data_IF_944426514894
#
_entry.id   IF_944426514894
#
_cell.length_a   1.000
_cell.length_b   1.000
_cell.length_c   1.000
_cell.angle_alpha   90.00
_cell.angle_beta   90.00
_cell.angle_gamma   90.00
#
_symmetry.space_group_name_H-M   'P 1'
#
loop_
_entity.id
_entity.type
_entity.pdbx_description
1 polymer ?
#
# COMPACT_ATOMS: atom_id res chain seq x y z
N UNK A 1 -4.43 21.47 22.45
CA UNK A 1 -4.29 19.82 22.58
C UNK A 1 -5.71 18.99 21.92
N UNK A 2 -5.20 19.03 20.62
CA UNK A 2 -6.08 18.25 20.20
C UNK A 2 -6.30 16.78 20.43
N UNK A 3 -7.42 16.11 21.22
CA UNK A 3 -7.59 15.13 21.74
C UNK A 3 -7.33 14.24 20.61
N UNK A 4 -7.07 12.44 21.11
CA UNK A 4 -7.44 11.58 20.61
C UNK A 4 -8.99 11.39 19.48
N UNK A 5 -9.16 11.47 18.19
CA UNK A 5 -10.37 11.21 18.11
C UNK A 5 -10.41 9.89 17.51
N UNK A 6 -11.18 8.84 18.40
CA UNK A 6 -11.24 7.48 18.42
C UNK A 6 -12.78 7.58 18.54
N UNK A 7 -12.79 6.87 17.33
CA UNK A 7 -14.25 6.14 17.27
C UNK A 7 -14.66 4.77 17.36
N UNK A 8 -15.58 4.03 17.28
CA UNK A 8 -16.06 2.82 17.50
C UNK A 8 -17.44 2.63 16.79
N UNK A 9 -17.21 1.27 16.03
CA UNK A 9 -18.60 0.71 15.73
C UNK A 9 -18.86 -0.90 16.33
N UNK A 10 -19.97 -0.69 16.86
CA UNK A 10 -20.29 -1.91 17.43
C UNK A 10 -20.44 -3.35 16.22
N UNK A 11 -19.65 -4.44 16.80
CA UNK A 11 -19.52 -4.79 16.45
C UNK A 11 -20.79 -5.96 15.30
N UNK A 12 -21.86 -5.68 15.86
CA UNK A 12 -23.08 -6.20 15.47
C UNK A 12 -24.04 -5.25 14.53
N UNK A 13 -23.21 -3.97 14.57
CA UNK A 13 -23.86 -3.10 13.22
C UNK A 13 -23.03 -2.94 11.20
N UNK A 14 -23.51 -3.07 10.78
CA UNK A 14 -23.10 -3.04 9.51
C UNK A 14 -22.22 -1.97 9.31
N UNK A 15 -21.05 -2.30 9.13
CA UNK A 15 -19.73 -1.21 9.24
C UNK A 15 -20.10 -0.23 8.35
N UNK A 16 -20.15 -0.16 7.08
CA UNK A 16 -20.44 0.64 5.73
C UNK A 16 -21.51 1.42 6.24
N UNK A 17 -22.64 0.91 6.79
CA UNK A 17 -24.09 1.63 7.03
C UNK A 17 -23.91 2.54 7.84
N UNK A 18 -23.37 2.15 9.56
CA UNK A 18 -23.00 3.02 10.43
C UNK A 18 -22.19 4.19 10.14
N UNK A 19 -20.77 3.84 9.60
CA UNK A 19 -20.09 4.89 9.14
C UNK A 19 -20.49 6.06 8.65
N UNK A 20 -21.70 5.63 7.33
CA UNK A 20 -21.99 6.51 6.50
C UNK A 20 -23.16 7.20 7.15
N UNK A 21 -23.74 6.62 8.01
CA UNK A 21 -24.90 7.41 9.13
C UNK A 21 -24.20 8.79 9.62
N UNK A 22 -23.48 8.19 10.34
CA UNK A 22 -21.91 8.61 11.55
C UNK A 22 -21.25 10.25 10.77
N UNK A 23 -21.17 9.55 9.54
CA UNK A 23 -20.74 10.69 8.61
C UNK A 23 -21.53 11.64 7.74
N UNK A 24 -22.99 11.59 7.66
CA UNK A 24 -23.88 12.11 7.28
C UNK A 24 -24.69 12.77 8.71
N UNK A 25 -24.56 12.77 9.65
CA UNK A 25 -25.18 13.14 10.65
C UNK A 25 -24.28 14.10 11.07
N UNK A 26 -22.97 14.22 11.30
CA UNK A 26 -21.79 15.08 10.82
C UNK A 26 -21.15 16.35 10.26
N UNK A 27 -21.98 15.88 9.41
CA UNK A 27 -20.73 16.54 8.16
C UNK A 27 -21.97 16.64 6.89
N UNK A 28 -23.40 16.15 7.42
CA UNK A 28 -24.14 16.64 6.14
C UNK A 28 -24.99 17.55 6.16
N UNK A 29 -24.94 18.49 7.34
CA UNK A 29 -25.91 19.77 7.71
C UNK A 29 -25.25 20.93 6.70
N UNK A 30 -24.38 21.18 5.87
CA UNK A 30 -24.20 21.77 4.69
C UNK A 30 -23.78 20.89 3.36
N UNK A 31 -24.60 21.62 2.64
CA UNK A 31 -24.82 20.50 1.01
C UNK A 31 -23.47 20.69 0.71
N UNK A 32 -22.39 21.02 0.88
CA UNK A 32 -20.58 21.04 0.88
C UNK A 32 -20.48 20.22 2.06
N UNK A 33 -20.12 20.18 2.79
CA UNK A 33 -19.93 19.33 4.04
C UNK A 33 -19.43 18.15 3.91
N UNK A 34 -20.03 17.64 3.15
CA UNK A 34 -18.92 16.23 2.94
C UNK A 34 -18.28 15.89 2.30
N UNK A 35 -18.63 17.14 0.59
CA UNK A 35 -17.79 16.47 -0.57
C UNK A 35 -16.63 16.94 -0.16
N UNK A 36 -16.47 17.88 0.85
CA UNK A 36 -14.96 18.44 1.48
C UNK A 36 -13.95 17.51 1.69
N UNK A 37 -14.59 16.30 2.60
CA UNK A 37 -14.26 15.40 3.15
C UNK A 37 -14.01 13.98 2.18
N UNK A 38 -12.13 13.71 3.14
CA UNK A 38 -11.57 12.50 2.93
C UNK A 38 -11.94 11.32 3.63
N UNK A 39 -12.33 10.17 3.22
CA UNK A 39 -12.24 9.11 3.86
C UNK A 39 -11.29 7.73 3.44
N UNK A 40 -10.40 7.80 4.63
CA UNK A 40 -9.25 6.50 4.29
C UNK A 40 -10.14 5.06 4.31
N UNK A 41 -9.93 4.24 3.80
CA UNK A 41 -10.38 3.12 3.62
C UNK A 41 -8.97 2.06 3.32
N UNK A 42 -9.75 0.49 4.17
CA UNK A 42 -8.49 -0.37 4.01
C UNK A 42 -8.29 -0.66 2.34
N UNK A 43 -9.64 -1.02 1.66
CA UNK A 43 -8.99 -1.74 0.13
C UNK A 43 -10.20 -1.18 -0.72
N UNK A 44 -10.39 -1.75 -2.11
CA UNK A 44 -11.59 -0.85 -3.21
C UNK A 44 -12.47 -1.72 -2.83
N UNK A 45 -13.01 -2.68 -1.88
CA UNK A 45 -13.50 -3.66 -1.59
C UNK A 45 -14.38 -2.80 -0.50
N UNK A 46 -14.00 -1.92 0.58
CA UNK A 46 -14.59 -1.23 1.61
C UNK A 46 -14.86 0.16 0.99
N UNK A 47 -14.32 0.37 -0.07
CA UNK A 47 -14.64 1.48 -0.63
C UNK A 47 -15.97 1.56 -1.36
N UNK A 48 -16.26 0.44 -2.00
CA UNK A 48 -17.58 0.13 -2.81
C UNK A 48 -18.56 -0.07 -2.02
N UNK A 49 -18.55 -1.21 -0.85
CA UNK A 49 -19.50 -1.49 0.31
C UNK A 49 -19.70 0.29 1.04
N UNK A 50 -18.99 1.06 1.56
CA UNK A 50 -19.08 2.09 1.53
C UNK A 50 -20.04 3.13 0.97
N UNK A 51 -19.32 3.48 -0.34
CA UNK A 51 -20.07 4.27 -1.35
C UNK A 51 -21.86 3.72 -1.22
N UNK A 52 -22.20 2.46 -1.54
CA UNK A 52 -23.32 1.84 -1.92
C UNK A 52 -24.28 1.87 -0.23
N UNK A 53 -23.41 2.16 0.66
CA UNK A 53 -24.21 2.37 2.36
C UNK A 53 -24.65 4.51 2.19
N UNK A 54 -23.75 5.10 1.60
CA UNK A 54 -23.89 6.36 1.48
C UNK A 54 -25.43 6.58 0.35
N UNK A 55 -25.23 5.64 -0.90
CA UNK A 55 -26.53 5.47 -1.18
C UNK A 55 -27.81 5.12 -0.56
N UNK A 56 -27.45 3.86 -0.02
CA UNK A 56 -28.31 3.97 0.78
C UNK A 56 -29.98 4.83 1.47
N UNK A 57 -28.05 5.39 2.63
CA UNK A 57 -28.39 6.52 3.49
C UNK A 57 -28.98 7.84 2.62
N UNK A 58 -28.84 8.14 1.35
CA UNK A 58 -29.40 9.25 1.08
C UNK A 58 -30.68 9.14 1.00
N UNK A 59 -30.86 9.73 0.90
CA UNK A 59 -33.16 10.64 1.24
C UNK A 59 -33.12 10.93 -0.44
N UNK A 60 -31.95 11.35 -0.83
CA UNK A 60 -32.09 12.31 -2.00
C UNK A 60 -30.49 12.35 -2.80
N UNK A 61 -30.18 13.11 -3.31
CA UNK A 61 -29.11 13.39 -3.86
C UNK A 61 -27.43 14.06 -3.06
N UNK A 62 -26.71 12.98 -2.46
CA UNK A 62 -25.47 13.48 -1.63
C UNK A 62 -24.05 14.07 -2.57
N UNK A 63 -23.41 14.67 -2.62
CA UNK A 63 -21.93 15.02 -2.88
C UNK A 63 -21.20 14.38 -1.94
N UNK A 64 -20.48 13.00 -2.36
CA UNK A 64 -19.87 12.05 -1.22
C UNK A 64 -18.62 12.47 -1.25
N UNK A 65 -17.95 12.70 0.02
CA UNK A 65 -16.91 12.71 0.16
C UNK A 65 -15.90 11.69 -0.65
N UNK A 66 -14.27 11.96 -0.57
CA UNK A 66 -13.74 11.30 -1.44
C UNK A 66 -13.28 10.50 -0.37
N UNK A 67 -13.52 9.05 -1.14
CA UNK A 67 -12.91 7.79 -0.63
C UNK A 67 -11.51 6.85 -1.46
N UNK A 68 -10.57 7.17 -0.31
CA UNK A 68 -9.38 6.79 -0.99
C UNK A 68 -8.78 5.28 -0.17
N UNK A 69 -8.57 4.38 -1.39
CA UNK A 69 -8.34 3.22 -0.75
C UNK A 69 -6.76 2.83 -0.42
N UNK A 70 -6.17 3.10 0.73
CA UNK A 70 -4.90 3.23 1.01
C UNK A 70 -3.66 1.81 1.32
N UNK A 71 -4.42 0.15 1.50
CA UNK A 71 -4.24 -1.03 1.06
C UNK A 71 -4.70 -1.73 0.04
N UNK A 72 -4.72 -1.15 -0.65
CA UNK A 72 -5.35 -2.09 -1.78
C UNK A 72 -4.03 -1.95 -3.36
N UNK A 73 -3.75 -3.18 -3.41
CA UNK A 73 -2.70 -3.21 -4.91
C UNK A 73 -3.26 -2.73 -5.77
N UNK A 74 -4.34 -1.98 -6.11
CA UNK A 74 -4.52 -1.04 -7.15
C UNK A 74 -5.06 0.17 -6.08
N UNK A 75 -4.13 0.66 -5.67
CA UNK A 75 -3.89 1.84 -4.91
C UNK A 75 -4.60 3.05 -5.64
N UNK A 76 -5.21 3.97 -5.12
CA UNK A 76 -5.91 4.97 -6.03
C UNK A 76 -4.33 6.47 -6.57
N UNK A 77 -3.49 5.48 -6.89
CA UNK A 77 -2.20 6.48 -7.09
C UNK A 77 -2.77 7.73 -7.81
N UNK A 78 -3.86 7.69 -8.84
CA UNK A 78 -3.87 9.18 -9.04
C UNK A 78 -4.28 10.29 -7.95
N UNK A 79 -5.03 9.58 -6.82
CA UNK A 79 -5.03 10.34 -6.11
C UNK A 79 -3.93 11.19 -4.77
N UNK A 80 -3.05 9.78 -4.89
CA UNK A 80 -1.72 10.27 -3.83
C UNK A 80 -1.10 10.81 -4.88
N UNK A 81 -1.19 11.06 -6.50
CA UNK A 81 -0.18 11.57 -7.59
C UNK A 81 -0.53 13.24 -7.58
N UNK A 82 -1.89 13.11 -7.22
CA UNK A 82 -2.67 14.70 -7.35
C UNK A 82 -1.99 15.75 -6.43
N UNK A 83 -0.96 15.30 -5.47
CA UNK A 83 -0.09 16.45 -4.56
C UNK A 83 1.00 16.76 -5.60
N UNK A 84 0.95 18.11 -5.80
CA UNK A 84 2.02 18.90 -6.80
C UNK A 84 3.05 18.97 -5.85
N UNK A 85 4.08 18.59 -6.11
CA UNK A 85 5.67 18.66 -5.72
C UNK A 85 6.78 18.53 -6.70
N UNK A 86 7.85 18.87 -6.32
CA UNK A 86 9.08 19.29 -6.96
C UNK A 86 9.30 18.48 -7.49
N UNK A 87 9.69 17.06 -6.97
CA UNK A 87 9.91 15.53 -7.08
C UNK A 87 9.07 14.66 -7.46
N UNK A 88 9.21 13.83 -8.89
CA UNK A 88 7.81 12.85 -8.66
C UNK A 88 8.57 11.80 -8.13
N UNK A 89 7.35 10.91 -7.89
CA UNK A 89 8.40 9.31 -7.41
C UNK A 89 8.30 9.21 -8.37
N UNK A 90 9.32 7.60 -8.42
CA UNK A 90 9.78 6.94 -9.56
C UNK A 90 8.34 5.98 -10.21
N UNK A 91 7.86 5.38 -11.05
CA UNK A 91 7.04 4.58 -11.32
C UNK A 91 7.61 2.89 -11.46
N UNK A 92 6.71 2.57 -10.83
CA UNK A 92 6.87 1.15 -10.57
C UNK A 92 7.27 0.14 -12.08
N UNK A 93 7.79 -0.66 -11.75
CA UNK A 93 8.21 -1.94 -12.39
C UNK A 93 7.35 -2.45 -12.75
N UNK A 94 6.21 -3.01 -14.09
CA UNK A 94 5.15 -3.90 -14.22
C UNK A 94 5.34 -4.88 -13.48
N UNK A 95 4.83 -5.84 -13.18
CA UNK A 95 4.42 -6.68 -12.23
C UNK A 95 4.83 -7.91 -12.88
N UNK A 96 4.54 -8.21 -14.05
CA UNK A 96 4.92 -9.15 -14.89
C UNK A 96 6.34 -8.99 -15.51
N UNK A 97 6.66 -7.98 -16.00
CA UNK A 97 8.21 -7.77 -16.54
C UNK A 97 9.54 -8.06 -15.07
N UNK A 98 8.69 -7.61 -14.17
CA UNK A 98 9.36 -7.82 -12.35
C UNK A 98 9.48 -9.23 -12.27
N UNK A 99 8.41 -10.00 -12.76
CA UNK A 99 8.84 -11.24 -12.14
C UNK A 99 9.32 -11.86 -13.10
N UNK A 100 9.72 -11.67 -14.61
CA UNK A 100 10.70 -12.16 -15.31
C UNK A 100 11.76 -11.59 -15.23
N UNK A 101 11.82 -10.88 -14.99
CA UNK A 101 13.34 -10.35 -14.78
C UNK A 101 14.19 -10.97 -13.32
N UNK A 102 13.14 -11.58 -12.35
CA UNK A 102 13.27 -12.24 -10.90
C UNK A 102 13.63 -13.47 -11.48
N UNK A 103 13.15 -14.02 -12.01
CA UNK A 103 12.83 -15.45 -12.93
C UNK A 103 14.21 -15.62 -13.60
N UNK A 104 14.89 -14.77 -14.73
CA UNK A 104 16.22 -14.61 -15.01
C UNK A 104 17.00 -14.81 -14.13
N UNK A 105 16.90 -13.83 -13.53
CA UNK A 105 17.89 -13.61 -11.96
C UNK A 105 18.39 -14.70 -11.42
N UNK A 106 17.54 -15.31 -10.97
CA UNK A 106 17.21 -16.68 -10.77
C UNK A 106 18.05 -17.89 -10.98
N UNK A 107 17.47 -18.01 -12.81
CA UNK A 107 18.77 -18.96 -13.82
C UNK A 107 19.69 -18.45 -13.74
N UNK A 108 20.33 -17.13 -13.44
CA UNK A 108 22.05 -16.32 -13.84
C UNK A 108 22.46 -16.70 -12.26
N UNK A 109 22.10 -17.25 -10.96
CA UNK A 109 22.33 -17.60 -10.37
C UNK A 109 23.22 -18.98 -10.39
N UNK A 110 23.15 -19.77 -10.68
CA UNK A 110 23.42 -21.12 -10.78
C UNK A 110 23.17 -22.02 -10.65
N UNK A 111 21.47 -21.56 -10.09
CA UNK A 111 20.38 -22.72 -9.55
C UNK A 111 20.18 -23.78 -10.77
N UNK A 112 19.96 -24.91 -10.61
CA UNK A 112 19.75 -25.55 -11.89
C UNK A 112 18.11 -25.97 -11.42
N UNK A 113 17.71 -24.98 -11.73
CA UNK A 113 15.63 -24.73 -12.29
C UNK A 113 15.37 -24.63 -13.34
N UNK A 114 14.10 -25.25 -14.22
CA UNK A 114 14.04 -24.91 -15.30
C UNK A 114 13.14 -23.76 -15.48
N UNK A 115 12.87 -23.21 -16.29
CA UNK A 115 11.77 -22.01 -16.56
C UNK A 115 10.43 -21.76 -15.92
N UNK A 116 10.23 -22.84 -16.21
CA UNK A 116 8.91 -22.97 -15.35
C UNK A 116 8.52 -22.81 -13.89
N UNK A 117 10.19 -23.45 -13.01
CA UNK A 117 10.37 -23.11 -11.58
C UNK A 117 10.86 -22.06 -11.86
N UNK A 118 11.97 -21.56 -12.25
CA UNK A 118 12.40 -20.15 -12.26
C UNK A 118 11.12 -18.66 -12.16
N UNK A 119 10.12 -19.18 -12.87
CA UNK A 119 8.72 -18.04 -12.55
C UNK A 119 8.18 -18.62 -11.75
N UNK A 120 8.07 -19.39 -10.79
CA UNK A 120 7.26 -19.96 -9.71
C UNK A 120 8.29 -19.10 -8.44
N UNK A 121 9.48 -19.70 -8.33
CA UNK A 121 10.50 -18.99 -7.89
C UNK A 121 10.17 -17.34 -7.23
N UNK A 122 10.13 -16.78 -8.71
CA UNK A 122 10.29 -15.75 -8.56
C UNK A 122 9.15 -14.91 -8.31
N UNK A 123 8.20 -15.48 -8.17
CA UNK A 123 7.14 -15.53 -7.64
C UNK A 123 6.95 -15.10 -6.11
N UNK A 124 7.26 -15.99 -5.50
CA UNK A 124 7.78 -16.15 -4.05
C UNK A 124 8.86 -15.25 -3.44
N UNK A 125 9.75 -15.01 -4.50
CA UNK A 125 10.68 -13.93 -4.26
C UNK A 125 10.26 -12.78 -3.98
N UNK A 126 9.22 -12.41 -5.09
CA UNK A 126 8.74 -11.00 -5.60
C UNK A 126 7.50 -10.95 -4.20
N UNK A 127 6.91 -11.88 -3.64
CA UNK A 127 6.20 -11.47 -2.50
C UNK A 127 6.96 -11.16 -1.01
N UNK A 128 8.05 -12.12 -0.92
CA UNK A 128 8.86 -11.70 0.32
C UNK A 128 9.48 -10.17 0.27
N UNK A 129 10.03 -9.95 -1.21
CA UNK A 129 10.41 -8.50 -1.14
C UNK A 129 9.31 -7.52 -1.07
N UNK A 130 8.27 -7.71 -1.11
CA UNK A 130 6.70 -6.82 -1.07
C UNK A 130 6.56 -6.47 0.02
N UNK A 131 6.71 -7.68 0.93
CA UNK A 131 6.64 -7.81 2.79
C UNK A 131 7.64 -7.33 3.41
N UNK A 132 8.93 -7.15 2.68
CA UNK A 132 9.79 -6.38 3.71
C UNK A 132 9.90 -4.99 3.37
N UNK A 133 9.78 -4.43 2.29
CA UNK A 133 9.38 -3.33 1.65
C UNK A 133 8.17 -2.55 2.73
N UNK A 134 6.78 -3.26 2.10
CA UNK A 134 5.74 -2.91 3.54
C UNK A 134 6.11 -2.35 4.40
N UNK A 135 7.01 -3.74 5.58
CA UNK A 135 6.89 -3.39 6.94
C UNK A 135 7.92 -2.14 6.96
N UNK A 136 9.17 -1.49 5.84
CA UNK A 136 10.21 -0.78 5.38
C UNK A 136 11.01 -1.23 6.07
N UNK A 137 11.61 -2.16 5.66
CA UNK A 137 12.67 -3.26 6.15
C UNK A 137 13.41 -3.64 5.15
N UNK A 138 14.61 -3.22 4.99
CA UNK A 138 15.42 -3.11 3.43
C UNK A 138 15.96 -4.74 3.54
N UNK A 139 16.06 -4.95 2.14
CA UNK A 139 15.95 -6.40 1.69
C UNK A 139 17.28 -7.02 1.87
N UNK A 140 18.23 -6.13 1.82
CA UNK A 140 19.58 -5.83 2.32
C UNK A 140 19.75 -6.79 3.81
N UNK A 141 18.89 -6.61 4.71
CA UNK A 141 19.10 -7.07 6.17
C UNK A 141 18.86 -8.38 5.68
N UNK A 142 18.50 -9.10 5.30
CA UNK A 142 17.75 -10.66 5.15
C UNK A 142 19.75 -11.22 4.92
N UNK A 143 20.85 -10.91 4.62
CA UNK A 143 22.28 -11.40 4.90
C UNK A 143 22.57 -11.19 5.85
N UNK A 144 22.25 -10.49 7.16
CA UNK A 144 22.41 -10.23 8.35
C UNK A 144 22.06 -11.20 9.50
N UNK A 145 20.75 -11.95 9.14
CA UNK A 145 20.15 -13.02 9.69
C UNK A 145 20.98 -13.73 10.21
N UNK A 146 21.41 -14.54 11.35
CA UNK A 146 21.93 -15.48 12.28
C UNK A 146 20.94 -16.53 12.23
N UNK A 147 20.73 -17.24 11.26
CA UNK A 147 19.95 -19.37 11.19
C UNK A 147 20.79 -19.47 11.84
N UNK A 148 21.77 -19.76 12.72
CA UNK A 148 22.20 -21.14 13.28
C UNK A 148 23.00 -22.35 12.17
N UNK A 149 23.20 -23.42 13.06
CA UNK A 149 23.63 -24.65 12.12
C UNK A 149 22.26 -25.19 10.60
N UNK A 150 22.73 -23.91 10.30
CA UNK A 150 21.93 -24.35 8.81
C UNK A 150 21.88 -25.31 8.12
N UNK A 151 20.46 -26.37 7.54
CA UNK A 151 20.98 -27.17 6.59
C UNK A 151 21.93 -26.69 5.34
N UNK A 152 22.75 -27.64 4.85
CA UNK A 152 23.28 -27.27 3.32
C UNK A 152 22.04 -27.12 2.10
N UNK A 153 20.96 -27.47 2.05
CA UNK A 153 19.75 -26.63 1.48
C UNK A 153 19.69 -25.76 1.81
N UNK A 154 19.40 -25.08 3.12
CA UNK A 154 19.55 -23.66 3.36
C UNK A 154 20.48 -22.72 2.78
N UNK A 155 21.47 -23.04 2.92
CA UNK A 155 23.08 -22.36 2.42
C UNK A 155 22.80 -22.01 1.32
N UNK A 156 22.27 -23.16 0.34
CA UNK A 156 22.21 -22.96 -1.00
C UNK A 156 20.73 -21.79 -1.32
N UNK A 157 20.07 -22.24 -0.75
CA UNK A 157 18.87 -21.40 -0.96
C UNK A 157 19.23 -19.70 -0.70
N UNK A 158 19.89 -19.38 0.39
CA UNK A 158 20.65 -18.47 1.36
C UNK A 158 21.52 -17.88 0.24
N UNK A 159 22.66 -18.46 -0.67
CA UNK A 159 23.39 -18.12 -1.49
C UNK A 159 22.40 -17.34 -2.78
N UNK A 160 21.68 -17.91 -3.20
CA UNK A 160 20.85 -17.57 -4.50
C UNK A 160 19.95 -16.21 -4.15
N UNK A 161 19.60 -16.36 -3.20
CA UNK A 161 18.78 -14.96 -2.35
C UNK A 161 19.95 -13.77 -2.76
N UNK A 162 21.14 -13.71 -2.25
CA UNK A 162 22.43 -12.71 -2.10
C UNK A 162 22.30 -12.17 -3.57
N UNK A 163 22.57 -13.55 -4.46
CA UNK A 163 22.77 -12.70 -5.80
C UNK A 163 21.47 -12.20 -6.13
N UNK A 164 20.37 -12.18 -6.41
CA UNK A 164 18.85 -11.75 -6.73
C UNK A 164 19.16 -10.29 -5.66
N UNK A 165 19.40 -10.49 -4.55
CA UNK A 165 18.98 -9.03 -3.62
C UNK A 165 20.52 -8.13 -4.05
N UNK A 166 21.55 -8.86 -4.71
CA UNK A 166 22.52 -7.68 -4.95
C UNK A 166 22.36 -7.11 -6.47
N UNK A 167 21.62 -7.54 -7.82
CA UNK A 167 21.10 -7.70 -8.93
C UNK A 167 20.19 -7.16 -9.49
N UNK A 168 19.22 -6.93 -8.49
CA UNK A 168 17.70 -6.60 -8.54
C UNK A 168 17.59 -4.99 -8.20
N UNK A 169 18.35 -4.58 -7.50
CA UNK A 169 18.59 -3.28 -7.64
C UNK A 169 18.87 -2.29 -8.24
N UNK A 170 20.24 -3.13 -9.29
CA UNK A 170 20.40 -2.65 -10.10
C UNK A 170 19.69 -2.79 -11.41
N UNK A 171 18.93 -3.34 -11.90
CA UNK A 171 17.74 -3.89 -12.76
C UNK A 171 16.37 -2.43 -12.74
N UNK A 172 16.65 -2.41 -11.15
CA UNK A 172 15.24 -1.29 -11.00
C UNK A 172 16.06 -0.05 -11.57
N UNK A 173 17.51 0.38 -11.37
CA UNK A 173 18.45 1.82 -11.54
C UNK A 173 18.16 1.79 -13.19
N UNK A 174 19.22 0.35 -13.45
CA UNK A 174 18.57 0.72 -15.12
C UNK A 174 17.43 1.11 -15.90
N UNK A 175 16.29 0.57 -15.37
CA UNK A 175 15.28 0.46 -15.52
C UNK A 175 14.72 1.82 -15.60
N UNK A 176 14.94 2.73 -14.82
CA UNK A 176 14.87 3.89 -13.75
C UNK A 176 13.32 3.87 -13.01
N UNK A 177 12.86 2.50 -12.80
CA UNK A 177 11.76 2.36 -11.98
C UNK A 177 12.03 1.66 -10.51
N UNK A 178 10.96 1.82 -9.88
CA UNK A 178 11.35 1.07 -8.63
C UNK A 178 10.26 0.06 -8.14
N UNK A 179 10.21 -0.70 -7.28
CA UNK A 179 9.47 -1.58 -6.57
C UNK A 179 8.35 -1.23 -6.43
N UNK A 180 6.61 -1.65 -6.50
CA UNK A 180 5.48 -0.94 -6.49
C UNK A 180 5.05 -1.06 -4.95
N UNK A 181 5.69 -2.28 -3.84
CA UNK A 181 5.82 -1.48 -2.31
C UNK A 181 6.36 -0.41 -2.30
N UNK A 182 7.71 0.23 -2.43
CA UNK A 182 8.82 0.93 -2.18
C UNK A 182 7.28 2.50 -2.69
N UNK A 183 7.40 2.48 -4.39
CA UNK A 183 6.24 3.40 -4.79
C UNK A 183 5.02 4.04 -3.51
N UNK A 184 4.78 2.75 -3.40
CA UNK A 184 3.76 3.21 -2.10
C UNK A 184 3.85 3.81 -1.22
N UNK A 185 4.96 3.20 -0.44
CA UNK A 185 5.42 3.73 0.69
C UNK A 185 6.20 5.51 0.88
N UNK A 186 6.46 5.04 -0.30
CA UNK A 186 6.99 7.19 -1.39
C UNK A 186 5.72 7.82 -1.20
N UNK A 187 4.56 7.46 -2.17
CA UNK A 187 3.59 8.45 -1.98
C UNK A 187 2.36 8.68 -1.11
N UNK A 188 2.53 7.48 -0.06
CA UNK A 188 1.94 7.72 1.07
C UNK A 188 3.03 9.07 2.03
N UNK A 189 4.25 9.04 2.33
CA UNK A 189 5.14 9.55 3.01
C UNK A 189 4.57 11.19 2.46
N UNK A 190 4.77 11.02 1.21
CA UNK A 190 4.80 12.71 0.49
C UNK A 190 3.45 13.37 0.75
N UNK A 191 2.04 11.93 0.98
CA UNK A 191 0.91 12.80 1.39
C UNK A 191 0.88 13.77 2.81
N UNK A 192 1.24 12.37 3.66
CA UNK A 192 1.08 12.31 4.80
C UNK A 192 2.26 14.04 5.43
N UNK A 193 3.26 14.49 4.49
CA UNK A 193 4.51 15.34 4.63
C UNK A 193 3.25 16.66 4.23
N UNK A 194 2.39 16.66 3.49
CA UNK A 194 1.89 17.55 2.65
C UNK A 194 1.18 17.68 3.72
N UNK A 195 -0.14 17.52 4.22
CA UNK A 195 -1.29 17.28 5.13
C UNK A 195 -0.72 17.54 6.25
N UNK A 196 0.86 17.75 6.80
CA UNK A 196 1.52 18.15 7.68
C UNK A 196 1.74 19.88 7.61
N UNK A 197 1.73 20.20 6.59
CA UNK A 197 2.04 21.65 6.14
C UNK A 197 0.71 22.24 5.53
N UNK A 198 -0.22 21.70 4.94
CA UNK A 198 -1.35 22.17 4.85
C UNK A 198 -2.31 21.37 4.72
N UNK A 199 -2.64 20.98 5.90
CA UNK A 199 -4.23 20.31 6.28
C UNK A 199 -4.92 20.42 5.00
N UNK A 200 -6.12 19.30 4.45
CA UNK A 200 -6.88 19.50 3.32
C UNK A 200 -8.19 20.01 4.64
N UNK A 201 -8.85 20.93 3.57
CA UNK A 201 -10.07 21.74 4.12
C UNK A 201 -11.10 21.39 4.32
N UNK A 202 -11.51 20.15 4.62
CA UNK A 202 -12.26 19.16 5.04
C UNK A 202 -12.24 18.35 6.01
N UNK A 203 -12.67 17.36 6.70
CA UNK A 203 -12.60 16.11 7.42
C UNK A 203 -11.85 15.08 6.89
N UNK A 204 -11.12 14.49 7.23
CA UNK A 204 -10.33 13.41 7.49
C UNK A 204 -10.19 12.16 7.93
N UNK A 205 -10.75 11.38 7.69
CA UNK A 205 -11.33 10.06 8.59
C UNK A 205 -11.10 8.66 7.49
N UNK A 206 -10.00 7.95 8.56
CA UNK A 206 -9.52 6.73 8.72
C UNK A 206 -10.83 5.79 8.97
N UNK A 207 -11.33 4.70 7.68
CA UNK A 207 -12.19 3.67 9.01
C UNK A 207 -11.87 1.99 8.24
N UNK A 208 -11.92 1.58 9.27
CA UNK A 208 -11.39 -0.07 8.78
C UNK A 208 -10.42 -0.52 8.66
N UNK A 209 -9.28 0.32 8.68
CA UNK A 209 -7.91 0.09 8.09
C UNK A 209 -7.39 -0.46 9.44
N UNK A 210 -6.69 -1.82 8.95
CA UNK A 210 -6.23 -2.98 10.11
C UNK A 210 -5.10 -2.90 9.82
N UNK A 211 -4.41 -2.69 8.53
CA UNK A 211 -3.18 -3.03 8.40
C UNK A 211 -1.99 -2.77 9.16
N UNK A 212 -1.50 -2.91 9.48
CA UNK A 212 0.28 -2.32 10.36
C UNK A 212 1.56 -1.79 9.78
N UNK A 213 0.67 -1.79 8.60
CA UNK A 213 2.16 -1.31 7.45
C UNK A 213 2.40 0.33 8.10
N UNK A 214 4.11 0.46 8.26
CA UNK A 214 4.39 1.81 9.12
C UNK A 214 3.84 3.03 8.11
N UNK A 215 3.83 2.71 6.79
CA UNK A 215 3.87 4.00 6.19
C UNK A 215 2.05 4.36 6.41
N UNK A 216 1.48 3.13 6.18
CA UNK A 216 -0.24 3.61 6.42
C UNK A 216 -0.83 4.63 8.19
N UNK A 217 0.22 4.19 8.77
CA UNK A 217 -0.09 4.54 10.36
C UNK A 217 0.37 6.09 10.63
N UNK A 218 1.17 6.88 9.34
CA UNK A 218 1.95 8.00 9.12
C UNK A 218 0.69 9.15 8.93
N UNK A 219 -0.45 8.55 7.97
CA UNK A 219 -0.96 9.54 7.59
C UNK A 219 -2.21 9.61 8.70
#
# INVERSE_FOLDING_TARGET
MSGLNLFTIPPHRAFADALADGLIARFGGDTLGLARGIVLVPNNRAKRAIQDAFVRASEGGLLLPRLVAVGDPELDEAVLEAVEDAEPVPAAVDPLQRRMILARLIQESGAQVDAAEAVRLAGELASTLDQLLIEEVAPSRLRDLDLGELSSHWERSLALFEVVLERWPHELARLGRIDLAERRTRLLAKVARRWREAPPPGFVCAAGITASAPAIARV
#
